data_IF_752531486629
#
_entry.id   IF_752531486629
#
_cell.length_a   1.000
_cell.length_b   1.000
_cell.length_c   1.000
_cell.angle_alpha   90.00
_cell.angle_beta   90.00
_cell.angle_gamma   90.00
#
_symmetry.space_group_name_H-M   'P 1'
#
loop_
_entity.id
_entity.type
_entity.pdbx_description
1 polymer ?
#
# COMPACT_ATOMS: atom_id res chain seq x y z
N UNK A 1 -6.00 -3.14 14.43
CA UNK A 1 -6.58 -2.06 13.05
C UNK A 1 -6.31 -0.52 13.75
N UNK A 2 -6.05 0.08 12.46
CA UNK A 2 -5.81 1.36 12.97
C UNK A 2 -6.66 2.35 11.56
N UNK A 3 -7.30 3.37 12.36
CA UNK A 3 -8.10 4.18 11.35
C UNK A 3 -7.70 5.60 11.71
N UNK A 4 -7.75 6.55 10.59
CA UNK A 4 -7.11 7.95 11.14
C UNK A 4 -8.04 8.42 10.23
N UNK A 5 -8.63 9.78 10.51
CA UNK A 5 -9.24 10.78 9.91
C UNK A 5 -8.80 12.08 9.97
N UNK A 6 -8.61 12.75 8.53
CA UNK A 6 -7.48 13.66 8.35
C UNK A 6 -8.11 14.71 7.89
N UNK A 7 -8.81 16.32 8.21
CA UNK A 7 -9.05 17.46 8.00
C UNK A 7 -8.06 18.32 8.11
N UNK A 8 -7.28 18.30 6.71
CA UNK A 8 -6.04 19.04 6.63
C UNK A 8 -6.34 20.36 5.54
N UNK A 9 -6.41 21.73 6.11
CA UNK A 9 -6.78 22.66 4.94
C UNK A 9 -5.10 23.55 5.07
N UNK A 10 -5.38 24.06 4.21
CA UNK A 10 -4.13 25.49 3.58
C UNK A 10 -5.02 26.98 4.28
N UNK A 11 -4.10 26.90 5.31
CA UNK A 11 -4.75 28.70 6.04
C UNK A 11 -4.22 29.44 4.77
N UNK A 12 -2.93 29.39 3.87
CA UNK A 12 -2.98 30.39 2.95
C UNK A 12 -3.20 30.59 1.61
N UNK A 13 -4.21 29.73 1.37
CA UNK A 13 -5.07 29.51 -0.04
C UNK A 13 -6.74 29.15 0.38
N UNK A 14 -6.92 29.82 1.10
CA UNK A 14 -8.60 30.02 0.81
C UNK A 14 -9.44 28.94 1.99
N UNK A 15 -8.84 28.34 2.77
CA UNK A 15 -9.18 26.98 3.53
C UNK A 15 -9.32 25.75 2.51
N UNK A 16 -8.81 25.83 1.34
CA UNK A 16 -9.16 25.04 0.50
C UNK A 16 -8.32 23.26 1.50
N UNK A 17 -8.83 22.42 0.85
CA UNK A 17 -7.84 20.95 1.01
C UNK A 17 -6.91 20.49 1.10
N UNK A 18 -5.72 19.91 2.33
CA UNK A 18 -4.53 19.97 1.84
C UNK A 18 -4.40 18.54 0.76
N UNK A 19 -3.74 18.81 -0.18
CA UNK A 19 -3.41 18.10 -1.34
C UNK A 19 -2.38 17.05 -0.97
N UNK A 20 -2.70 15.42 -1.80
CA UNK A 20 -2.21 14.48 -1.41
C UNK A 20 -2.13 13.74 -0.04
N UNK A 21 -3.81 14.18 0.28
CA UNK A 21 -3.80 13.74 1.88
C UNK A 21 -5.43 12.82 2.10
N UNK A 22 -5.22 11.65 2.02
CA UNK A 22 -6.54 11.04 2.32
C UNK A 22 -7.02 11.12 3.47
N UNK A 23 -8.93 11.89 3.70
CA UNK A 23 -9.17 11.58 4.51
C UNK A 23 -9.47 11.12 5.30
N UNK A 24 -9.85 9.47 4.77
CA UNK A 24 -10.08 8.75 5.89
C UNK A 24 -8.66 7.22 4.96
N UNK A 25 -8.04 7.06 5.83
CA UNK A 25 -7.42 5.59 6.14
C UNK A 25 -7.10 4.63 6.77
N UNK A 26 -7.18 3.48 6.82
CA UNK A 26 -7.86 2.34 7.03
C UNK A 26 -6.94 0.81 6.97
N UNK A 27 -6.12 0.74 8.27
CA UNK A 27 -5.52 -0.33 8.03
C UNK A 27 -5.85 -1.61 8.91
N UNK A 28 -5.49 -2.88 8.41
CA UNK A 28 -5.70 -3.97 9.47
C UNK A 28 -5.15 -4.83 8.88
N UNK A 29 -5.05 -5.89 10.24
CA UNK A 29 -4.22 -7.32 9.85
C UNK A 29 -4.23 -8.19 10.72
N UNK A 30 -4.26 -9.43 9.94
CA UNK A 30 -5.14 -10.34 10.52
C UNK A 30 -4.03 -12.07 10.56
N UNK A 31 -3.60 -12.02 11.73
CA UNK A 31 -2.48 -12.96 11.93
C UNK A 31 -2.92 -14.28 12.41
N UNK A 32 -2.94 -15.42 11.91
CA UNK A 32 -3.40 -17.07 12.14
C UNK A 32 -1.42 -17.44 12.62
N UNK A 33 -1.77 -18.38 13.74
CA UNK A 33 -0.12 -18.69 14.47
C UNK A 33 -1.21 -19.56 14.73
N UNK A 34 0.02 -20.84 14.60
CA UNK A 34 0.36 -22.81 15.24
C UNK A 34 1.27 -22.60 15.76
N UNK A 35 1.96 -22.56 17.02
CA UNK A 35 3.31 -23.27 17.22
C UNK A 35 3.51 -24.81 16.97
N UNK A 36 2.60 -25.41 17.43
CA UNK A 36 2.35 -27.16 17.24
C UNK A 36 3.17 -27.42 16.01
N UNK A 37 2.47 -26.66 15.13
CA UNK A 37 2.86 -26.76 13.47
C UNK A 37 3.97 -26.27 12.95
N UNK A 38 4.17 -24.98 13.58
CA UNK A 38 5.31 -24.00 13.01
C UNK A 38 4.40 -23.18 11.67
N UNK A 39 3.34 -23.22 11.92
CA UNK A 39 2.68 -22.47 10.93
C UNK A 39 2.50 -20.98 10.97
N UNK A 40 2.61 -19.94 10.25
CA UNK A 40 2.21 -18.55 10.35
C UNK A 40 1.57 -17.76 9.29
N UNK A 41 0.51 -17.24 9.34
CA UNK A 41 0.08 -16.33 8.00
C UNK A 41 -0.70 -15.16 8.69
N UNK A 42 -0.52 -14.36 7.19
CA UNK A 42 -1.26 -12.94 8.04
C UNK A 42 -1.84 -12.43 6.49
N UNK A 43 -2.85 -11.99 6.66
CA UNK A 43 -3.45 -10.86 5.89
C UNK A 43 -3.25 -9.43 6.16
N UNK A 44 -3.04 -8.40 5.48
CA UNK A 44 -2.70 -7.04 5.72
C UNK A 44 -3.75 -6.42 4.45
N UNK A 45 -4.71 -5.35 5.18
CA UNK A 45 -5.78 -4.43 4.34
C UNK A 45 -5.54 -3.22 4.62
N UNK A 46 -5.13 -2.33 3.54
CA UNK A 46 -5.18 -0.94 3.58
C UNK A 46 -5.94 -0.55 2.81
N UNK A 47 -7.25 0.45 3.36
CA UNK A 47 -7.97 0.63 2.39
C UNK A 47 -7.51 2.58 2.61
N UNK A 48 -7.44 3.23 1.22
CA UNK A 48 -6.97 5.30 0.66
C UNK A 48 -7.90 5.14 0.67
N UNK A 49 -9.31 6.19 1.37
CA UNK A 49 -9.84 7.29 0.22
C UNK A 49 -9.39 8.12 -0.84
N UNK A 50 -10.62 8.74 -1.37
CA UNK A 50 -10.05 9.81 -2.18
C UNK A 50 -9.56 10.77 -1.63
N UNK A 51 -8.56 11.39 -2.47
CA UNK A 51 -7.51 12.49 -1.98
C UNK A 51 -7.91 13.86 -2.86
N UNK A 52 -7.53 14.92 -2.65
CA UNK A 52 -7.14 16.13 -3.76
C UNK A 52 -6.17 16.55 -4.38
N UNK A 53 -5.79 17.04 -5.56
CA UNK A 53 -5.50 16.98 -6.33
C UNK A 53 -4.33 18.26 -6.36
N UNK A 54 -4.08 19.24 -6.72
CA UNK A 54 -3.58 20.72 -6.95
C UNK A 54 -4.64 21.53 -7.90
N UNK A 55 -5.04 20.50 -8.35
CA UNK A 55 -6.27 21.64 -9.53
C UNK A 55 -7.76 21.51 -8.92
N UNK A 56 -7.51 20.47 -7.55
CA UNK A 56 -9.10 20.43 -7.12
C UNK A 56 -9.65 19.29 -7.31
N UNK A 57 -9.30 18.29 -8.32
CA UNK A 57 -9.53 16.59 -8.74
C UNK A 57 -9.37 15.93 -7.53
N UNK A 58 -10.45 14.98 -7.65
CA UNK A 58 -10.23 13.75 -6.61
C UNK A 58 -9.71 12.24 -7.39
N UNK A 59 -9.08 11.98 -6.78
CA UNK A 59 -8.22 10.86 -6.86
C UNK A 59 -9.46 9.95 -6.91
N UNK A 60 -9.13 8.17 -7.60
CA UNK A 60 -10.15 7.62 -6.57
C UNK A 60 -9.57 6.99 -5.50
N UNK A 61 -10.33 6.08 -4.97
CA UNK A 61 -9.98 5.24 -3.78
C UNK A 61 -9.87 4.02 -3.89
N UNK A 62 -8.87 3.48 -3.20
CA UNK A 62 -8.65 2.27 -3.42
C UNK A 62 -8.61 1.10 -1.99
N UNK A 63 -8.37 -0.30 -2.54
CA UNK A 63 -7.92 -1.35 -1.02
C UNK A 63 -6.67 -1.65 -1.86
N UNK A 64 -5.42 -1.79 -0.77
CA UNK A 64 -3.98 -2.83 -1.08
C UNK A 64 -4.69 -3.95 -0.25
N UNK A 65 -4.21 -5.28 -0.51
CA UNK A 65 -3.73 -6.24 -0.03
C UNK A 65 -2.45 -6.60 0.10
N UNK A 66 -2.03 -7.11 1.60
CA UNK A 66 -0.73 -7.87 1.52
C UNK A 66 -1.18 -8.96 2.44
N UNK A 67 -0.26 -9.59 2.12
CA UNK A 67 -0.17 -11.38 2.35
C UNK A 67 1.34 -11.92 2.77
N UNK A 68 1.35 -12.90 4.05
CA UNK A 68 2.56 -13.54 4.75
C UNK A 68 1.90 -14.99 4.76
N UNK A 69 3.17 -15.70 4.71
CA UNK A 69 2.86 -16.94 5.30
C UNK A 69 4.47 -17.35 5.65
N UNK A 70 4.60 -18.06 6.90
CA UNK A 70 5.75 -18.66 7.51
C UNK A 70 5.67 -20.59 7.75
N UNK A 71 6.26 -20.88 7.44
CA UNK A 71 6.41 -22.20 8.34
C UNK A 71 8.07 -22.63 8.67
N UNK A 72 8.27 -23.27 10.13
CA UNK A 72 9.15 -23.73 10.50
C UNK A 72 9.14 -25.33 10.01
N UNK A 73 10.04 -25.41 10.30
CA UNK A 73 10.11 -27.27 9.81
C UNK A 73 12.01 -27.82 10.04
N UNK A 74 11.99 -28.30 11.42
CA UNK A 74 13.19 -28.41 12.00
C UNK A 74 14.16 -26.93 11.84
N UNK A 75 15.36 -27.28 11.91
CA UNK A 75 16.25 -26.32 11.74
C UNK A 75 15.93 -25.08 10.58
N UNK A 76 14.54 -25.02 9.98
CA UNK A 76 14.62 -24.16 8.47
C UNK A 76 13.21 -23.57 8.75
N UNK A 77 13.08 -22.21 8.61
CA UNK A 77 11.96 -21.10 8.87
C UNK A 77 12.13 -20.55 7.26
N UNK A 78 11.31 -20.98 6.66
CA UNK A 78 10.47 -20.72 5.18
C UNK A 78 9.70 -19.54 5.28
N UNK A 79 9.57 -18.14 4.90
CA UNK A 79 8.97 -17.03 4.96
C UNK A 79 8.41 -16.98 3.53
N UNK A 80 7.45 -16.43 2.94
CA UNK A 80 6.75 -15.94 1.69
C UNK A 80 6.53 -14.90 2.29
N UNK A 81 6.23 -13.45 1.57
CA UNK A 81 5.37 -12.07 1.67
C UNK A 81 5.29 -11.89 0.15
N UNK A 82 3.88 -11.29 0.22
CA UNK A 82 3.56 -10.54 -1.39
C UNK A 82 2.82 -9.85 -1.01
N UNK A 83 3.44 -8.53 -1.45
CA UNK A 83 2.61 -6.78 -1.30
C UNK A 83 1.65 -6.67 -2.68
N UNK A 84 1.07 -5.95 -2.31
CA UNK A 84 -0.01 -5.49 -3.05
C UNK A 84 -1.10 -6.33 -4.19
N UNK A 85 -1.21 -7.58 -3.63
CA UNK A 85 -2.43 -8.49 -4.49
C UNK A 85 -3.43 -7.98 -5.58
N UNK A 86 -4.08 -6.88 -5.11
CA UNK A 86 -4.44 -6.59 -5.85
C UNK A 86 -3.89 -5.61 -7.18
N UNK A 87 -2.99 -5.53 -7.22
CA UNK A 87 -2.01 -4.97 -8.41
C UNK A 87 -2.25 -3.39 -8.48
N UNK A 88 -2.74 -2.59 -7.45
CA UNK A 88 -3.24 -1.32 -7.27
C UNK A 88 -1.92 -0.63 -8.01
N UNK A 89 -1.47 0.27 -8.82
CA UNK A 89 -0.89 1.41 -9.39
C UNK A 89 -1.04 2.14 -10.20
N UNK A 90 -0.72 3.37 -9.76
CA UNK A 90 -1.07 4.79 -10.65
C UNK A 90 -1.81 4.23 -12.31
N UNK A 91 -0.88 3.85 -13.02
CA UNK A 91 -0.85 3.74 -14.36
C UNK A 91 -1.99 3.09 -14.58
N UNK A 92 -2.82 2.17 -13.46
CA UNK A 92 -4.35 1.79 -13.87
C UNK A 92 -5.13 2.42 -13.79
N UNK A 93 -4.87 3.74 -13.09
CA UNK A 93 -5.78 5.06 -12.97
C UNK A 93 -5.68 6.11 -13.86
N UNK A 94 -4.34 6.96 -14.38
CA UNK A 94 -4.03 7.45 -15.37
C UNK A 94 -2.59 7.32 -15.67
N UNK A 95 -2.09 7.92 -16.99
CA UNK A 95 -0.99 7.99 -17.32
C UNK A 95 0.25 9.26 -16.10
N UNK A 96 1.07 8.63 -16.08
CA UNK A 96 2.04 9.78 -15.47
C UNK A 96 2.81 10.23 -16.05
N UNK A 97 3.02 10.33 -17.19
CA UNK A 97 4.06 11.09 -18.05
C UNK A 97 3.33 11.06 -19.25
N UNK A 98 3.06 12.73 -19.44
CA UNK A 98 2.55 13.61 -20.46
C UNK A 98 3.55 14.11 -21.12
N UNK A 99 3.19 14.34 -22.98
CA UNK A 99 3.97 14.54 -23.84
C UNK A 99 4.48 16.17 -23.75
N UNK A 100 5.73 16.76 -24.62
CA UNK A 100 6.07 16.01 -25.39
C UNK A 100 7.48 15.27 -24.82
N UNK A 101 7.97 13.97 -24.89
CA UNK A 101 8.98 13.13 -23.78
C UNK A 101 10.07 14.06 -23.84
N UNK A 102 10.78 14.54 -24.31
CA UNK A 102 11.93 15.59 -24.77
C UNK A 102 11.68 16.73 -23.53
N UNK A 103 10.65 17.35 -23.12
CA UNK A 103 9.89 18.06 -21.72
C UNK A 103 9.07 17.37 -21.11
N UNK A 104 8.75 16.32 -20.33
CA UNK A 104 7.50 15.86 -20.23
C UNK A 104 6.93 16.79 -18.62
N UNK A 105 5.47 16.57 -18.59
CA UNK A 105 4.89 17.20 -17.22
C UNK A 105 4.58 15.65 -16.82
N UNK A 106 4.36 15.97 -15.33
CA UNK A 106 4.25 14.52 -14.81
C UNK A 106 2.87 14.53 -13.74
N UNK A 107 1.96 13.64 -13.66
CA UNK A 107 1.03 13.91 -12.70
C UNK A 107 1.40 13.73 -11.55
N UNK A 108 0.77 13.99 -10.15
CA UNK A 108 1.20 14.16 -8.99
C UNK A 108 0.97 12.24 -8.52
N UNK A 109 1.72 12.13 -7.74
CA UNK A 109 1.75 10.95 -7.07
C UNK A 109 1.16 10.41 -6.03
N UNK A 110 0.11 9.70 -6.24
CA UNK A 110 -1.02 9.19 -5.45
C UNK A 110 -1.20 7.81 -4.58
N UNK A 111 -0.82 7.41 -5.59
CA UNK A 111 -1.18 5.88 -5.45
C UNK A 111 0.53 4.81 -6.01
N UNK A 112 0.70 3.86 -5.73
CA UNK A 112 1.80 3.03 -5.65
C UNK A 112 2.28 2.63 -7.39
N UNK A 113 3.42 2.86 -7.48
CA UNK A 113 3.62 3.02 -8.66
C UNK A 113 4.69 1.38 -8.99
N UNK A 114 4.68 0.63 -8.07
CA UNK A 114 5.38 -0.67 -8.06
C UNK A 114 3.79 -1.69 -8.27
N UNK A 115 4.03 -2.48 -9.05
CA UNK A 115 2.49 -3.21 -8.70
C UNK A 115 3.17 -4.39 -7.79
N UNK A 116 2.39 -5.71 -7.98
CA UNK A 116 2.54 -6.68 -7.38
C UNK A 116 4.06 -6.77 -6.81
N UNK A 117 4.73 -7.51 -5.43
CA UNK A 117 6.17 -7.43 -5.30
C UNK A 117 6.19 -8.56 -4.27
N UNK A 118 6.79 -10.33 -4.65
CA UNK A 118 6.70 -11.38 -3.80
C UNK A 118 8.00 -11.73 -3.67
N UNK A 119 8.63 -11.86 -2.32
CA UNK A 119 9.73 -12.54 -1.65
C UNK A 119 9.61 -13.99 -0.55
N UNK A 120 10.98 -14.41 -1.08
CA UNK A 120 11.04 -15.45 -0.15
C UNK A 120 12.19 -15.54 0.58
N UNK A 121 12.07 -15.84 2.14
CA UNK A 121 13.63 -15.94 2.81
C UNK A 121 13.44 -17.60 3.44
N UNK A 122 14.59 -18.27 3.32
CA UNK A 122 15.09 -18.92 3.85
C UNK A 122 15.91 -18.77 5.24
N UNK A 123 15.36 -19.13 6.56
CA UNK A 123 16.19 -19.15 7.55
C UNK A 123 16.65 -20.44 7.94
N UNK A 124 18.10 -20.82 8.54
CA UNK A 124 18.44 -22.05 8.87
C UNK A 124 19.12 -21.30 10.17
N UNK A 125 18.78 -22.54 11.12
CA UNK A 125 19.15 -22.19 12.61
C UNK A 125 20.12 -23.36 13.34
N UNK A 126 21.23 -23.04 13.26
CA UNK A 126 22.50 -23.45 13.40
C UNK A 126 22.68 -24.08 15.28
N UNK A 127 21.90 -23.46 16.06
CA UNK A 127 21.66 -23.83 17.42
C UNK A 127 20.16 -23.61 18.17
#
# INVERSE_FOLDING_TARGET
>A
MDYTYLDARKTYDADKPLELAPQNRLSTMLIYENEQTGWKAGIEAFYFADQYLEDGAKTPNFWRLDLMAQKEVGHFTIALNVENVLDVRQTRFENIVHPPLSNPVFSEIYAPLEGRVGNIVVKYDLF
#
